data_IF_628335533981
#
_entry.id   IF_628335533981
#
_cell.length_a   1.000
_cell.length_b   1.000
_cell.length_c   1.000
_cell.angle_alpha   90.00
_cell.angle_beta   90.00
_cell.angle_gamma   90.00
#
_symmetry.space_group_name_H-M   'P 1'
#
loop_
_entity.id
_entity.type
_entity.pdbx_description
1 polymer ?
#
# COMPACT_ATOMS: atom_id res chain seq x y z
N UNK A 1 0.63 15.26 -18.43
CA UNK A 1 1.71 15.51 -17.21
C UNK A 1 2.65 14.86 -17.24
N UNK A 2 3.50 15.75 -17.40
CA UNK A 2 5.43 15.09 -17.67
C UNK A 2 5.27 13.70 -16.38
N UNK A 3 5.89 12.63 -17.50
CA UNK A 3 5.85 11.69 -16.14
C UNK A 3 7.21 11.84 -15.17
N UNK A 4 6.80 12.26 -13.81
CA UNK A 4 7.25 12.05 -12.72
C UNK A 4 8.37 10.40 -12.90
N UNK A 5 9.53 10.24 -12.62
CA UNK A 5 10.09 9.13 -12.37
C UNK A 5 9.19 7.78 -12.36
N UNK A 6 8.81 6.60 -12.89
CA UNK A 6 7.93 5.42 -12.64
C UNK A 6 8.04 4.82 -11.18
N UNK A 7 7.15 4.79 -10.43
CA UNK A 7 7.37 4.47 -9.34
C UNK A 7 7.77 2.95 -8.58
N UNK A 8 8.67 2.37 -8.85
CA UNK A 8 8.49 0.63 -8.47
C UNK A 8 7.35 0.37 -7.94
N UNK A 9 6.83 -1.12 -8.40
CA UNK A 9 5.94 -1.51 -7.58
C UNK A 9 5.82 -2.02 -6.35
N UNK A 10 7.08 -2.08 -6.46
CA UNK A 10 7.79 -2.74 -4.91
C UNK A 10 7.58 -1.73 -3.48
N UNK A 11 8.15 -0.56 -4.15
CA UNK A 11 8.21 1.02 -3.45
C UNK A 11 6.10 1.26 -2.96
N UNK A 12 5.70 0.53 -4.04
CA UNK A 12 3.95 1.02 -4.25
C UNK A 12 3.21 0.27 -2.83
N UNK A 13 3.74 -1.21 -2.88
CA UNK A 13 3.59 -1.92 -1.92
C UNK A 13 3.93 -1.70 -0.70
N UNK A 14 5.46 -0.78 -0.60
CA UNK A 14 6.20 -1.15 0.84
C UNK A 14 4.85 0.20 1.70
N UNK A 15 4.69 1.82 0.34
CA UNK A 15 3.70 2.46 0.79
C UNK A 15 2.09 1.75 1.72
N UNK A 16 1.83 1.30 0.82
CA UNK A 16 0.35 0.45 1.28
C UNK A 16 0.49 -0.15 2.62
N UNK A 17 1.50 -1.06 2.37
CA UNK A 17 1.75 -2.08 3.60
C UNK A 17 2.00 -1.09 5.27
N UNK A 18 2.90 0.22 4.92
CA UNK A 18 2.48 1.27 5.90
C UNK A 18 1.31 2.05 6.10
N UNK A 19 0.78 1.94 5.53
CA UNK A 19 -1.00 2.84 5.34
C UNK A 19 -1.76 1.65 6.34
N UNK A 20 -1.37 0.33 5.29
CA UNK A 20 -2.38 -0.89 6.35
C UNK A 20 -1.90 -0.72 7.43
N UNK A 21 -0.71 -1.00 7.95
CA UNK A 21 0.19 -0.86 9.00
C UNK A 21 -0.59 -0.04 9.88
N UNK A 22 -0.62 1.60 9.86
CA UNK A 22 -0.93 2.50 10.39
C UNK A 22 -2.61 2.46 11.05
N UNK A 23 -3.32 2.09 10.27
CA UNK A 23 -4.81 2.07 10.20
C UNK A 23 -5.01 0.83 11.24
N UNK A 24 -4.27 -0.09 11.17
CA UNK A 24 -4.59 -1.42 12.08
C UNK A 24 -3.78 -1.69 13.29
N UNK A 25 -2.75 -0.56 13.31
CA UNK A 25 -1.69 -0.60 14.30
C UNK A 25 -0.91 -1.46 14.53
N UNK A 26 -1.07 -2.17 13.48
CA UNK A 26 0.54 -3.19 12.86
C UNK A 26 0.61 -3.68 12.11
N UNK A 27 1.69 -4.34 11.86
CA UNK A 27 1.76 -4.78 9.89
C UNK A 27 0.73 -6.19 9.91
N UNK A 28 -0.03 -6.34 8.31
CA UNK A 28 -0.23 -7.66 8.63
C UNK A 28 0.83 -8.73 7.94
N UNK A 29 0.40 -10.29 8.60
CA UNK A 29 1.19 -10.97 7.74
C UNK A 29 1.16 -11.80 6.21
N UNK A 30 2.38 -11.87 5.99
CA UNK A 30 2.15 -12.40 4.09
C UNK A 30 0.59 -13.63 3.96
N UNK A 31 0.71 -14.19 5.41
CA UNK A 31 -0.30 -14.91 5.19
C UNK A 31 -1.89 -14.33 5.71
N UNK A 32 -1.79 -13.49 5.91
CA UNK A 32 -3.03 -12.57 6.05
C UNK A 32 -3.41 -12.00 4.70
N UNK A 33 -2.19 -11.19 4.19
CA UNK A 33 -2.01 -10.56 2.76
C UNK A 33 -3.11 -11.72 1.99
N UNK A 34 -2.37 -12.52 1.53
CA UNK A 34 -2.53 -13.91 0.82
C UNK A 34 -3.96 -14.37 0.91
N UNK A 35 -4.14 -14.35 2.10
CA UNK A 35 -6.14 -14.51 2.37
C UNK A 35 -6.95 -13.27 1.82
N UNK A 36 -6.58 -12.34 2.16
CA UNK A 36 -6.95 -11.17 1.37
C UNK A 36 -7.21 -10.99 0.16
N UNK A 37 -6.55 -11.41 -0.66
CA UNK A 37 -5.99 -11.44 -2.06
C UNK A 37 -7.67 -11.97 -2.20
N UNK A 38 -8.07 -13.01 -1.71
CA UNK A 38 -9.13 -13.74 -2.28
C UNK A 38 -10.45 -13.17 -2.83
N UNK A 39 -11.33 -13.75 -3.70
CA UNK A 39 -12.44 -12.57 -4.18
C UNK A 39 -13.74 -12.79 -3.58
N UNK A 40 -13.80 -13.64 -2.55
CA UNK A 40 -14.79 -13.66 -1.57
C UNK A 40 -13.81 -14.22 -0.27
N UNK A 41 -14.65 -13.67 1.34
CA UNK A 41 -14.08 -14.69 2.35
C UNK A 41 -13.91 -15.82 1.99
N UNK A 42 -12.59 -16.41 2.60
CA UNK A 42 -12.76 -17.73 2.87
C UNK A 42 -11.92 -18.75 1.12
N UNK A 43 -12.22 -17.81 -0.13
CA UNK A 43 -11.62 -18.03 -1.41
C UNK A 43 -10.43 -18.27 -1.63
N UNK A 44 -10.77 -19.07 -2.74
CA UNK A 44 -9.16 -18.86 -3.03
C UNK A 44 -8.28 -17.57 -3.30
N UNK A 45 -7.07 -17.43 -2.28
CA UNK A 45 -6.01 -16.32 -2.78
C UNK A 45 -5.91 -16.25 -4.24
N UNK A 46 -5.43 -15.39 -5.35
CA UNK A 46 -5.30 -14.91 -5.98
C UNK A 46 -3.82 -15.08 -6.38
N UNK A 47 -2.72 -15.02 -5.17
CA UNK A 47 -1.50 -15.59 -5.29
C UNK A 47 -0.98 -16.24 -4.47
N UNK A 48 -0.08 -16.84 -4.20
CA UNK A 48 0.50 -17.12 -2.76
C UNK A 48 1.70 -16.41 -1.96
N UNK A 49 1.46 -16.50 -0.75
CA UNK A 49 2.31 -15.70 0.26
C UNK A 49 3.61 -15.51 -0.28
N UNK A 50 4.09 -16.33 -0.80
CA UNK A 50 5.65 -16.34 -1.88
C UNK A 50 5.69 -15.62 -2.70
N UNK A 51 4.42 -15.37 -3.62
CA UNK A 51 4.90 -14.29 -4.44
C UNK A 51 4.73 -12.79 -4.20
N UNK A 52 3.81 -12.82 -3.36
CA UNK A 52 3.56 -11.43 -2.25
C UNK A 52 5.01 -11.51 -2.08
N UNK A 53 6.30 -11.96 -0.93
CA UNK A 53 6.85 -11.75 -1.07
C UNK A 53 7.91 -11.03 -1.66
N UNK A 54 7.97 -11.92 -3.02
CA UNK A 54 8.84 -11.68 -4.32
C UNK A 54 8.51 -10.11 -4.55
N UNK A 55 6.80 -9.67 -4.56
CA UNK A 55 6.92 -8.73 -4.95
C UNK A 55 6.76 -7.26 -4.22
N UNK A 56 7.25 -7.92 -2.96
CA UNK A 56 7.50 -6.90 -2.08
C UNK A 56 9.00 -6.07 -1.89
N UNK A 57 9.79 -7.24 -1.99
CA UNK A 57 11.24 -7.15 -2.27
C UNK A 57 11.60 -7.16 -3.91
N UNK A 58 10.69 -6.91 -4.76
CA UNK A 58 11.48 -6.35 -6.29
C UNK A 58 11.86 -7.24 -6.54
N UNK A 59 11.68 -8.48 -6.22
CA UNK A 59 12.31 -9.80 -7.14
C UNK A 59 11.62 -10.05 -8.14
N UNK A 60 10.22 -9.76 -8.30
CA UNK A 60 8.91 -9.62 -9.48
C UNK A 60 8.33 -8.39 -9.20
N UNK A 61 8.17 -7.35 -10.47
CA UNK A 61 7.46 -6.33 -10.89
C UNK A 61 6.48 -6.34 -11.61
N UNK A 62 5.81 -7.54 -12.22
CA UNK A 62 5.21 -7.52 -12.83
C UNK A 62 3.88 -8.07 -12.94
N UNK A 63 2.96 -8.06 -12.08
CA UNK A 63 1.95 -8.93 -11.53
C UNK A 63 0.94 -9.13 -12.68
N UNK A 64 0.77 -10.34 -13.00
CA UNK A 64 -0.57 -10.81 -13.43
C UNK A 64 -1.70 -9.86 -13.30
N UNK A 65 -3.04 -9.47 -14.19
CA UNK A 65 -4.15 -8.62 -14.00
C UNK A 65 -4.91 -9.40 -13.00
N UNK A 66 -4.99 -10.83 -12.80
CA UNK A 66 -5.60 -11.38 -11.44
C UNK A 66 -4.69 -11.27 -10.51
N UNK A 67 -3.45 -11.20 -10.42
CA UNK A 67 -2.65 -10.53 -9.06
C UNK A 67 -3.25 -9.14 -8.53
N UNK A 68 -2.42 -7.79 -9.71
CA UNK A 68 -3.57 -6.81 -9.80
C UNK A 68 -4.43 -6.79 -8.34
N UNK A 69 -5.71 -7.55 -9.23
CA UNK A 69 -6.97 -7.13 -8.55
C UNK A 69 -7.06 -7.89 -7.17
N UNK A 70 -6.47 -8.98 -7.10
CA UNK A 70 -6.01 -9.58 -5.40
C UNK A 70 -5.32 -8.54 -4.70
N UNK A 71 -4.27 -7.66 -5.42
CA UNK A 71 -3.50 -7.07 -4.53
C UNK A 71 -4.22 -5.12 -4.27
N UNK A 72 -5.55 -4.98 -5.30
CA UNK A 72 -6.16 -4.34 -4.73
C UNK A 72 -7.07 -4.83 -3.77
N UNK A 73 -7.95 -5.43 -3.64
CA UNK A 73 -8.26 -5.98 -2.73
C UNK A 73 -7.54 -6.23 -1.63
N UNK A 74 -6.63 -6.86 -0.99
CA UNK A 74 -5.61 -7.10 -0.15
C UNK A 74 -5.47 -5.62 0.77
N UNK A 75 -4.86 -4.53 -0.39
CA UNK A 75 -4.64 -3.20 0.73
C UNK A 75 -5.24 -2.48 -0.12
N UNK A 76 -6.70 -2.57 0.01
CA UNK A 76 -8.15 -1.60 -0.39
C UNK A 76 -7.30 -0.41 -1.24
N UNK A 77 -7.32 -0.68 -2.60
CA UNK A 77 -6.67 0.16 -3.27
C UNK A 77 -7.28 0.40 -4.43
N UNK A 78 -6.90 1.47 -5.16
CA UNK A 78 -7.33 1.48 -7.04
C UNK A 78 -6.10 0.48 -7.47
N UNK A 79 -6.92 -0.06 -8.35
CA UNK A 79 -5.93 -1.65 -9.25
C UNK A 79 -5.01 -0.73 -10.51
N UNK A 80 -5.25 0.49 -10.40
CA UNK A 80 -4.92 1.36 -11.50
C UNK A 80 -3.46 1.44 -10.65
N UNK A 81 -3.37 1.50 -9.42
CA UNK A 81 -2.10 2.31 -8.96
C UNK A 81 -0.90 1.43 -9.20
N UNK A 82 -1.21 0.14 -9.44
CA UNK A 82 -0.11 -1.14 -9.01
C UNK A 82 0.02 -1.42 -10.82
N UNK A 83 -0.08 -0.45 -11.79
CA UNK A 83 0.43 -0.30 -12.81
C UNK A 83 1.67 0.88 -13.34
N UNK A 84 2.22 0.22 -14.09
CA UNK A 84 3.62 1.41 -14.89
C UNK A 84 2.70 2.62 -15.00
N UNK A 85 3.41 3.63 -14.79
CA UNK A 85 3.22 4.69 -14.91
C UNK A 85 1.56 5.49 -14.10
N UNK A 86 1.05 4.96 -13.18
CA UNK A 86 0.13 5.12 -12.33
C UNK A 86 0.29 5.90 -11.15
N UNK A 87 0.68 6.82 -10.61
CA UNK A 87 1.81 6.63 -9.12
C UNK A 87 0.60 7.81 -8.40
N UNK A 88 -0.22 8.33 -9.15
CA UNK A 88 -1.43 9.19 -8.12
C UNK A 88 -1.93 8.44 -7.23
N UNK A 89 -1.93 7.93 -6.50
CA UNK A 89 -2.73 7.61 -5.37
C UNK A 89 -3.79 7.90 -4.51
N UNK A 90 -3.65 9.19 -4.71
CA UNK A 90 -4.59 10.43 -3.99
C UNK A 90 -5.90 10.35 -5.52
N UNK A 91 -5.19 10.95 -6.05
CA UNK A 91 -5.99 11.03 -7.62
C UNK A 91 -6.96 9.86 -8.07
N UNK A 92 -6.58 8.71 -8.16
CA UNK A 92 -6.98 7.31 -8.51
C UNK A 92 -7.90 7.14 -7.31
N UNK A 93 -8.29 7.06 -5.77
CA UNK A 93 -8.86 7.30 -5.15
C UNK A 93 -9.97 8.10 -4.85
N UNK A 94 -9.91 9.30 -5.50
CA UNK A 94 -10.66 10.45 -5.50
C UNK A 94 -11.96 9.76 -6.93
N UNK A 95 -11.21 9.32 -8.12
CA UNK A 95 -11.71 8.69 -9.38
C UNK A 95 -12.71 7.46 -8.94
N UNK A 96 -12.25 6.80 -8.40
CA UNK A 96 -12.91 5.26 -7.72
C UNK A 96 -13.99 5.57 -6.87
N UNK A 97 -13.68 6.52 -6.17
CA UNK A 97 -14.51 7.10 -4.64
C UNK A 97 -15.73 7.77 -4.88
N UNK A 98 -15.79 8.72 -6.17
CA UNK A 98 -16.73 9.82 -6.03
C UNK A 98 -17.15 9.81 -7.37
N UNK A 99 -18.47 9.45 -7.84
CA UNK A 99 -19.09 9.71 -8.90
C UNK A 99 -18.88 11.10 -9.60
N UNK A 100 -18.90 12.04 -8.50
CA UNK A 100 -18.88 13.60 -9.22
C UNK A 100 -17.76 14.05 -9.51
N UNK A 101 -16.58 13.28 -9.11
CA UNK A 101 -14.91 13.40 -9.60
C UNK A 101 -15.50 13.17 -11.29
N UNK A 102 -15.98 12.00 -11.75
CA UNK A 102 -16.11 11.30 -12.49
C UNK A 102 -16.72 11.85 -13.63
N UNK A 103 -17.44 12.80 -13.28
CA UNK A 103 -18.69 13.71 -14.20
C UNK A 103 -17.72 14.94 -14.21
N UNK A 104 -17.26 15.52 -13.27
CA UNK A 104 -16.16 16.62 -13.89
C UNK A 104 -15.00 16.48 -14.76
N UNK A 105 -14.38 15.40 -14.76
CA UNK A 105 -13.75 15.01 -15.67
C UNK A 105 -14.43 14.84 -17.29
N UNK A 106 -15.22 14.06 -17.05
CA UNK A 106 -16.01 14.05 -18.68
C UNK A 106 -16.39 15.33 -18.90
N UNK A 107 -16.88 16.31 -18.34
CA UNK A 107 -17.40 17.85 -18.64
C UNK A 107 -16.53 18.34 -18.63
N UNK A 108 -14.99 18.22 -18.85
CA UNK A 108 -13.94 18.77 -19.40
C UNK A 108 -13.18 18.35 -20.33
N UNK A 109 -13.88 16.78 -20.94
CA UNK A 109 -13.37 16.31 -21.70
C UNK A 109 -13.00 17.28 -23.02
N UNK A 110 -13.79 18.09 -24.23
CA UNK A 110 -13.83 18.33 -25.52
C UNK A 110 -13.45 20.22 -25.02
N UNK A 111 -12.90 20.46 -23.81
CA UNK A 111 -12.41 21.59 -23.57
C UNK A 111 -11.02 21.94 -23.40
N UNK A 112 -10.13 20.25 -23.34
CA UNK A 112 -8.67 20.24 -23.56
C UNK A 112 -8.55 21.08 -22.37
N UNK A 113 -6.98 21.31 -22.77
CA UNK A 113 -6.12 21.83 -21.56
C UNK A 113 -6.46 23.11 -20.85
N UNK A 114 -7.18 24.20 -21.51
CA UNK A 114 -7.86 25.35 -20.99
C UNK A 114 -9.17 24.86 -19.93
N UNK A 115 -9.79 23.99 -20.16
CA UNK A 115 -10.47 23.45 -19.51
C UNK A 115 -10.35 22.74 -17.74
N UNK A 116 -9.15 21.87 -17.84
CA UNK A 116 -8.43 21.50 -17.41
C UNK A 116 -7.63 22.24 -16.47
N UNK A 117 -7.29 23.26 -16.29
CA UNK A 117 -6.40 24.39 -16.09
C UNK A 117 -7.76 25.18 -15.25
N UNK A 118 -8.51 25.44 -15.82
CA UNK A 118 -9.91 25.96 -15.21
C UNK A 118 -10.92 24.88 -14.30
N UNK A 119 -10.92 23.78 -14.36
CA UNK A 119 -10.60 22.83 -13.25
C UNK A 119 -10.07 23.28 -12.52
N UNK A 120 -8.64 23.36 -12.10
CA UNK A 120 -7.78 22.96 -11.28
C UNK A 120 -8.21 24.50 -10.31
N UNK A 121 -7.97 25.36 -11.02
CA UNK A 121 -8.28 26.61 -10.57
C UNK A 121 -9.34 27.17 -9.12
N UNK A 122 -10.53 25.98 -10.36
CA UNK A 122 -12.01 25.92 -9.66
C UNK A 122 -11.48 25.20 -8.09
N UNK A 123 -11.02 24.18 -8.38
CA UNK A 123 -10.70 22.88 -7.22
C UNK A 123 -9.49 23.99 -6.12
N UNK A 124 -8.77 24.63 -6.38
CA UNK A 124 -7.97 25.53 -5.39
C UNK A 124 -9.30 26.62 -4.71
N UNK A 125 -10.11 27.31 -5.59
CA UNK A 125 -10.22 28.47 -5.18
C UNK A 125 -11.91 27.41 -4.06
N UNK A 126 -12.29 26.63 -4.80
CA UNK A 126 -13.19 25.91 -3.56
C UNK A 126 -12.21 25.17 -2.08
N UNK A 127 -11.27 24.62 -2.32
CA UNK A 127 -10.36 24.72 -0.91
C UNK A 127 -9.81 25.62 -0.17
N UNK A 128 -10.02 27.11 -0.72
CA UNK A 128 -9.57 28.21 -0.25
C UNK A 128 -10.72 28.34 0.81
N UNK A 129 -12.04 28.26 -0.36
CA UNK A 129 -12.95 29.12 0.75
C UNK A 129 -13.62 27.67 1.99
N UNK A 130 -13.06 26.73 1.81
CA UNK A 130 -12.94 25.61 2.98
C UNK A 130 -11.93 25.80 3.77
N UNK A 131 -10.90 26.44 3.92
CA UNK A 131 -10.03 26.78 5.14
C UNK A 131 -8.82 26.13 4.71
N UNK A 132 -9.01 25.49 3.80
CA UNK A 132 -7.70 24.49 2.97
C UNK A 132 -6.61 24.87 1.83
N UNK A 133 -6.00 25.84 2.86
CA UNK A 133 -4.78 27.37 2.35
C UNK A 133 -3.47 26.25 1.87
N UNK A 134 -3.34 25.05 2.05
CA UNK A 134 -2.47 23.83 2.11
C UNK A 134 -3.66 23.57 0.07
N UNK A 135 -2.00 24.13 -1.08
CA UNK A 135 -2.82 23.37 -1.98
C UNK A 135 -1.89 22.24 -2.73
N UNK A 136 -0.80 22.07 -2.47
CA UNK A 136 0.30 21.02 -2.61
C UNK A 136 -0.48 19.78 -2.32
N UNK A 137 -1.74 19.32 -2.83
CA UNK A 137 -1.95 17.98 -2.73
C UNK A 137 -1.05 16.74 -3.29
N UNK A 138 -0.34 16.19 -2.23
CA UNK A 138 0.41 15.04 -2.73
C UNK A 138 -0.10 14.08 -3.40
N UNK A 139 -0.02 13.44 -4.71
CA UNK A 139 -0.29 12.54 -5.51
C UNK A 139 -0.27 11.17 -4.45
N UNK A 140 0.83 10.89 -3.43
CA UNK A 140 0.75 10.23 -2.95
C UNK A 140 0.86 10.30 -1.22
N UNK A 141 0.13 10.04 -0.85
CA UNK A 141 0.22 10.36 0.69
C UNK A 141 1.20 10.54 1.52
N UNK A 142 1.96 11.61 2.20
CA UNK A 142 2.67 11.23 3.09
C UNK A 142 2.67 10.29 4.04
N UNK A 143 2.90 9.26 4.51
CA UNK A 143 2.48 8.38 5.70
C UNK A 143 3.39 8.85 6.96
N UNK A 144 2.91 9.05 8.03
CA UNK A 144 3.77 9.24 9.56
C UNK A 144 4.87 8.02 9.37
N UNK A 145 5.97 8.36 10.38
CA UNK A 145 7.08 7.32 10.50
C UNK A 145 6.18 6.51 11.57
N UNK A 146 6.35 5.00 10.93
CA UNK A 146 6.05 4.19 12.37
C UNK A 146 7.16 4.23 13.03
N UNK A 147 6.64 4.47 14.50
CA UNK A 147 7.90 4.01 15.39
C UNK A 147 7.60 2.20 15.61
N UNK A 148 8.57 1.49 14.58
CA UNK A 148 8.79 0.10 15.07
C UNK A 148 9.22 -0.09 16.21
N UNK A 149 7.84 -1.06 16.60
CA UNK A 149 8.20 -1.85 18.48
C UNK A 149 9.24 -2.50 18.32
N UNK A 150 10.33 -2.04 19.03
CA UNK A 150 11.77 -3.19 19.07
C UNK A 150 11.40 -4.33 18.49
N UNK A 151 11.76 -4.76 17.62
CA UNK A 151 11.58 -6.63 17.31
C UNK A 151 11.99 -7.22 18.52
N UNK A 152 10.97 -8.58 18.70
CA UNK A 152 11.50 -9.01 19.66
C UNK A 152 12.81 -10.30 19.16
N UNK A 153 14.02 -10.16 19.60
CA UNK A 153 14.98 -10.16 19.32
C UNK A 153 14.92 -12.00 18.85
N UNK A 154 15.59 -12.63 17.84
CA UNK A 154 14.96 -14.07 17.25
C UNK A 154 15.60 -14.06 18.36
N UNK A 155 14.72 -15.23 19.02
CA UNK A 155 15.80 -15.90 20.37
C UNK A 155 16.58 -16.98 19.86
N UNK A 156 17.64 -16.79 19.94
CA UNK A 156 18.76 -17.37 19.65
C UNK A 156 18.11 -19.01 20.08
N UNK A 157 18.66 -20.21 18.46
CA UNK A 157 18.13 -21.11 18.96
C UNK A 157 19.62 -21.93 19.90
N UNK A 158 19.29 -21.81 21.30
CA UNK A 158 20.30 -22.62 22.30
C UNK A 158 20.76 -23.60 21.31
N UNK A 159 22.61 -23.75 21.19
CA UNK A 159 23.48 -24.75 20.88
C UNK A 159 22.75 -26.31 21.51
N UNK A 160 23.02 -27.56 21.19
CA UNK A 160 22.70 -28.71 21.93
C UNK A 160 23.73 -28.70 22.78
N UNK A 161 24.78 -28.14 23.05
CA UNK A 161 25.50 -27.77 24.49
C UNK A 161 25.02 -26.81 25.29
N UNK A 162 24.73 -25.68 24.97
CA UNK A 162 23.94 -24.85 25.99
C UNK A 162 22.36 -25.11 26.89
N UNK A 163 22.17 -26.40 25.75
CA UNK A 163 20.79 -26.88 26.38
C UNK A 163 20.95 -27.86 27.30
N UNK A 164 22.40 -28.93 27.44
CA UNK A 164 22.89 -30.02 28.04
C UNK A 164 23.08 -28.96 29.48
N UNK A 165 23.76 -27.75 29.10
CA UNK A 165 24.31 -26.93 30.68
C UNK A 165 23.15 -26.52 31.04
N UNK A 166 22.40 -25.98 30.68
CA UNK A 166 21.17 -26.03 31.31
C UNK A 166 20.72 -27.20 32.35
N UNK A 167 20.57 -28.33 31.59
CA UNK A 167 19.67 -29.83 31.91
C UNK A 167 20.59 -30.03 33.43
N UNK A 168 21.80 -29.51 33.38
CA UNK A 168 23.08 -30.45 34.47
C UNK A 168 22.98 -28.63 35.23
N UNK A 169 22.67 -27.55 35.45
CA UNK A 169 22.38 -26.81 36.58
C UNK A 169 20.77 -27.00 36.98
N UNK A 170 19.91 -27.40 36.38
CA UNK A 170 18.81 -27.82 37.03
C UNK A 170 18.84 -29.03 38.00
N UNK A 171 19.51 -29.58 37.80
CA UNK A 171 19.61 -31.01 38.19
C UNK A 171 20.67 -31.14 39.77
N UNK A 172 21.63 -30.13 39.63
CA UNK A 172 22.67 -29.62 40.63
C UNK A 172 22.00 -28.55 42.14
N UNK A 173 20.43 -28.43 41.08
CA UNK A 173 20.30 -26.96 42.24
C UNK A 173 18.94 -27.92 43.32
N UNK A 174 19.07 -28.92 43.82
CA UNK A 174 18.76 -29.73 44.94
C UNK A 174 19.66 -29.84 46.54
#
# INVERSE_FOLDING_TARGET
>A
MPPGPDIPLASKLALLLRRKAGRAGKSPSLRALEAATAATPGGKPAMTHQVIADLLNGEKSDPKTSQALGLARAFDAPVAFFLPGYNGLTSLEVYEGQADAREALRLIHDLGEAGAAELVEAARAIRRRHGKTDTNIPEVPELPPMVEPPRPGRRRRLSFTEAADRAVSDLEGL
#
